data_IF_817621818899
#
_entry.id   IF_817621818899
#
_cell.length_a   1.000
_cell.length_b   1.000
_cell.length_c   1.000
_cell.angle_alpha   90.00
_cell.angle_beta   90.00
_cell.angle_gamma   90.00
#
_symmetry.space_group_name_H-M   'P 1'
#
loop_
_entity.id
_entity.type
_entity.pdbx_description
1 polymer ?
#
# COMPACT_ATOMS: atom_id res chain seq x y z
N UNK A 1 -5.50 56.26 58.76
CA UNK A 1 -4.71 55.32 58.90
C UNK A 1 -5.82 53.72 59.17
N UNK A 2 -5.91 53.04 58.44
CA UNK A 2 -5.45 51.88 57.62
C UNK A 2 -6.05 50.72 58.21
N UNK A 3 -5.54 50.00 57.10
CA UNK A 3 -5.97 47.94 57.33
C UNK A 3 -7.35 47.81 57.98
N UNK A 4 -7.62 46.63 57.62
CA UNK A 4 -7.56 45.56 56.05
C UNK A 4 -8.92 45.23 55.71
N UNK A 5 -9.36 45.44 54.75
CA UNK A 5 -10.58 44.33 54.01
C UNK A 5 -9.55 42.98 53.66
N UNK A 6 -10.22 42.09 53.20
CA UNK A 6 -9.75 41.24 53.44
C UNK A 6 -10.64 39.65 53.03
N UNK A 7 -11.71 39.49 52.90
CA UNK A 7 -12.47 38.31 52.46
C UNK A 7 -12.06 37.23 51.36
N UNK A 8 -10.91 36.44 51.67
CA UNK A 8 -10.47 35.45 50.13
C UNK A 8 -11.34 34.52 50.61
N UNK A 9 -12.36 34.63 49.40
CA UNK A 9 -13.05 33.54 48.98
C UNK A 9 -12.39 32.86 47.95
N UNK A 10 -12.09 32.07 48.35
CA UNK A 10 -11.15 31.17 46.78
C UNK A 10 -12.21 30.44 46.29
N UNK A 11 -12.76 30.75 45.29
CA UNK A 11 -13.30 30.68 44.20
C UNK A 11 -12.36 29.69 43.23
N UNK A 12 -12.09 28.57 43.83
CA UNK A 12 -11.57 27.56 42.67
C UNK A 12 -12.49 27.12 41.57
N UNK A 13 -12.66 28.76 40.32
CA UNK A 13 -12.58 28.31 39.09
C UNK A 13 -11.93 27.29 38.37
N UNK A 14 -12.21 26.08 38.15
CA UNK A 14 -11.58 25.41 37.21
C UNK A 14 -11.30 26.17 36.24
N UNK A 15 -10.20 26.91 35.92
CA UNK A 15 -9.03 26.37 35.47
C UNK A 15 -9.91 25.81 33.99
N UNK A 16 -10.69 25.47 33.26
CA UNK A 16 -10.33 25.19 31.70
C UNK A 16 -9.69 25.44 31.65
N UNK A 17 -8.24 24.92 31.33
CA UNK A 17 -7.22 25.45 30.14
C UNK A 17 -8.31 24.59 29.21
N UNK A 18 -8.60 25.60 28.23
CA UNK A 18 -8.64 25.37 27.48
C UNK A 18 -7.53 25.54 26.62
N UNK A 19 -6.57 24.35 26.66
CA UNK A 19 -5.02 24.44 25.29
C UNK A 19 -6.01 24.44 23.90
N UNK A 20 -5.77 25.83 23.99
CA UNK A 20 -5.97 26.19 22.48
C UNK A 20 -5.09 24.92 21.45
N UNK A 21 -6.15 24.30 21.05
CA UNK A 21 -6.09 22.91 19.76
C UNK A 21 -5.76 23.98 18.84
N UNK A 22 -4.58 24.58 18.30
CA UNK A 22 -4.11 24.84 17.63
C UNK A 22 -4.69 26.50 16.84
N UNK A 23 -4.56 27.00 17.88
CA UNK A 23 -5.22 28.92 18.10
C UNK A 23 -5.29 29.48 16.76
N UNK A 24 -4.92 29.05 15.62
CA UNK A 24 -5.12 30.01 14.31
C UNK A 24 -5.02 28.91 13.28
N UNK A 25 -4.74 27.38 13.45
CA UNK A 25 -4.59 26.68 12.09
C UNK A 25 -5.44 25.27 12.49
N UNK A 26 -6.14 24.81 11.36
CA UNK A 26 -7.07 23.48 11.82
C UNK A 26 -5.30 22.63 12.07
N UNK A 27 -5.57 21.65 13.16
CA UNK A 27 -4.54 20.79 13.35
C UNK A 27 -4.59 19.39 12.94
N UNK A 28 -2.57 19.69 12.51
CA UNK A 28 -2.25 18.44 11.94
C UNK A 28 -2.09 17.13 12.21
N UNK A 29 -1.94 16.27 11.76
CA UNK A 29 -1.47 14.69 12.17
C UNK A 29 -1.38 14.57 13.23
N UNK A 30 -1.35 14.18 14.76
CA UNK A 30 -0.94 13.66 15.99
C UNK A 30 -0.74 15.44 17.09
N UNK A 31 -1.21 16.41 16.44
CA UNK A 31 -1.91 17.38 17.27
C UNK A 31 -3.30 17.24 18.20
N UNK A 32 -2.92 17.76 19.31
CA UNK A 32 -3.84 17.28 20.36
C UNK A 32 -5.41 18.33 19.59
N UNK A 33 -6.77 17.68 19.73
CA UNK A 33 -7.83 18.26 19.41
C UNK A 33 -8.83 17.84 20.76
N UNK A 34 -10.21 18.85 20.38
CA UNK A 34 -11.17 18.55 21.54
C UNK A 34 -12.56 17.97 20.28
N UNK A 35 -12.50 18.25 19.10
CA UNK A 35 -13.26 18.15 18.60
C UNK A 35 -12.86 17.92 17.12
N UNK A 36 -14.13 16.80 15.59
CA UNK A 36 -13.36 16.48 14.57
C UNK A 36 -13.26 18.02 13.87
N UNK A 37 -13.87 19.25 13.88
CA UNK A 37 -13.89 20.14 13.34
C UNK A 37 -12.32 21.18 13.56
N UNK A 38 -11.68 20.53 14.79
CA UNK A 38 -10.09 20.99 14.60
C UNK A 38 -9.08 20.43 13.91
N UNK A 39 -9.54 19.50 13.75
CA UNK A 39 -8.79 18.69 12.21
C UNK A 39 -8.52 18.89 11.17
N UNK A 40 -7.64 18.96 9.99
CA UNK A 40 -7.57 18.73 8.80
C UNK A 40 -8.48 18.48 8.22
N UNK A 41 -8.60 18.44 7.23
CA UNK A 41 -9.40 17.69 6.09
C UNK A 41 -8.64 15.95 5.88
N UNK A 42 -9.68 15.09 6.14
CA UNK A 42 -8.80 13.45 6.03
C UNK A 42 -8.19 13.28 7.59
N UNK A 43 -8.75 13.90 8.58
CA UNK A 43 -8.11 13.96 9.97
C UNK A 43 -9.25 14.34 10.83
N UNK A 44 -9.67 13.32 12.00
CA UNK A 44 -10.54 12.82 13.02
C UNK A 44 -9.99 13.05 14.23
N UNK A 45 -10.45 13.69 15.26
CA UNK A 45 -10.32 13.92 16.76
C UNK A 45 -10.87 12.82 17.38
N UNK A 46 -9.50 12.10 17.80
CA UNK A 46 -9.62 10.25 18.25
C UNK A 46 -8.62 10.39 19.66
N UNK A 47 -9.27 9.71 20.47
CA UNK A 47 -8.63 9.20 21.79
C UNK A 47 -8.35 7.64 22.06
N UNK A 48 -6.93 7.10 22.49
CA UNK A 48 -7.28 5.46 22.63
C UNK A 48 -7.74 5.40 23.66
N UNK A 49 -8.46 4.59 24.30
CA UNK A 49 -9.39 4.36 25.70
C UNK A 49 -8.00 3.91 26.90
N UNK A 50 -7.34 3.48 26.41
CA UNK A 50 -6.09 2.98 27.75
C UNK A 50 -4.88 4.19 27.90
N UNK A 51 -4.57 5.10 27.01
CA UNK A 51 -3.45 5.60 26.94
C UNK A 51 -3.07 7.00 28.06
N UNK A 52 -4.58 7.18 28.60
CA UNK A 52 -4.82 8.74 29.45
C UNK A 52 -4.29 9.57 28.84
N UNK A 53 -4.11 9.79 27.25
CA UNK A 53 -3.68 10.80 26.65
C UNK A 53 -4.94 11.87 26.03
N UNK A 54 -4.16 13.02 25.45
CA UNK A 54 -5.16 13.56 25.07
C UNK A 54 -5.95 13.22 23.48
N UNK A 55 -7.15 13.62 23.07
CA UNK A 55 -7.90 13.55 21.69
C UNK A 55 -6.33 14.04 21.00
N UNK A 56 -6.06 13.00 19.73
CA UNK A 56 -5.13 13.72 19.16
C UNK A 56 -6.30 13.65 17.57
N UNK A 57 -5.37 14.33 16.64
CA UNK A 57 -5.85 14.48 14.97
C UNK A 57 -5.55 13.25 14.47
N UNK A 58 -6.04 12.09 14.21
CA UNK A 58 -5.45 11.06 13.91
C UNK A 58 -6.11 10.53 12.18
N UNK A 59 -5.49 9.74 11.24
CA UNK A 59 -6.36 9.71 9.99
C UNK A 59 -7.36 8.97 9.81
N UNK A 60 -8.42 9.75 8.89
CA UNK A 60 -9.56 9.03 8.89
C UNK A 60 -9.54 8.44 7.56
N UNK A 61 -9.07 8.82 6.34
CA UNK A 61 -9.05 8.66 4.99
C UNK A 61 -7.66 8.15 4.26
N UNK A 62 -8.19 7.18 3.36
CA UNK A 62 -7.01 6.75 1.97
C UNK A 62 -6.54 8.12 1.38
N UNK A 63 -5.04 8.03 1.00
CA UNK A 63 -4.72 8.70 -0.18
C UNK A 63 -5.63 8.32 -1.24
N UNK A 64 -6.22 8.94 -2.21
CA UNK A 64 -6.42 8.66 -3.60
C UNK A 64 -5.42 8.14 -4.53
N UNK A 65 -4.40 7.01 -4.43
CA UNK A 65 -3.51 7.07 -5.23
C UNK A 65 -3.57 7.15 -6.72
N UNK A 66 -4.58 6.74 -7.53
CA UNK A 66 -5.38 7.02 -8.62
C UNK A 66 -5.76 8.37 -8.88
N UNK A 67 -5.98 9.30 -8.38
CA UNK A 67 -5.85 10.72 -8.16
C UNK A 67 -4.58 11.82 -8.27
N UNK A 68 -3.76 11.47 -7.44
CA UNK A 68 -2.26 11.86 -6.82
C UNK A 68 -1.95 11.42 -7.77
N UNK A 69 -1.41 10.08 -8.71
CA UNK A 69 -0.29 9.86 -9.07
C UNK A 69 -0.83 9.39 -10.30
N UNK A 70 -1.23 8.31 -11.02
CA UNK A 70 -2.36 7.81 -12.11
C UNK A 70 -3.13 6.83 -11.54
N UNK A 71 -3.46 6.05 -12.54
CA UNK A 71 -4.11 4.92 -12.61
C UNK A 71 -3.98 4.15 -14.20
N UNK A 72 -2.56 3.90 -14.54
CA UNK A 72 -2.22 3.53 -15.92
C UNK A 72 -1.56 2.56 -15.19
N UNK A 73 -0.79 1.66 -14.08
CA UNK A 73 -0.33 0.80 -13.76
C UNK A 73 -1.34 -0.39 -13.59
N UNK A 74 -0.89 -1.88 -14.12
CA UNK A 74 -1.98 -2.89 -13.66
C UNK A 74 -1.94 -2.84 -12.38
N UNK A 75 -3.36 -3.55 -12.08
CA UNK A 75 -3.74 -3.27 -10.56
C UNK A 75 -3.40 -4.36 -9.34
N UNK A 76 -2.43 -5.10 -9.65
CA UNK A 76 -1.70 -5.54 -8.95
C UNK A 76 -0.16 -4.94 -8.91
N UNK A 77 -0.31 -3.47 -8.99
CA UNK A 77 1.05 -2.39 -8.78
C UNK A 77 0.39 -1.52 -7.79
N UNK A 78 -1.14 -1.71 -7.53
CA UNK A 78 -1.58 -0.71 -6.18
C UNK A 78 -2.06 -1.95 -5.06
N UNK A 79 -2.20 -1.05 -4.18
CA UNK A 79 -2.77 -1.24 -2.26
C UNK A 79 -3.70 -0.66 -2.04
N UNK A 80 -4.56 -1.55 -1.64
CA UNK A 80 -6.13 -1.49 -0.62
C UNK A 80 -5.97 -1.53 0.77
N UNK A 81 -6.70 -0.81 1.05
CA UNK A 81 -7.28 -0.98 2.53
C UNK A 81 -8.24 -1.94 2.45
N UNK A 82 -7.85 -3.21 3.32
CA UNK A 82 -8.94 -4.19 3.31
C UNK A 82 -9.60 -4.10 4.89
N UNK A 83 -11.07 -4.02 5.18
CA UNK A 83 -11.50 -4.29 6.38
C UNK A 83 -12.04 -5.97 6.51
N UNK A 84 -11.69 -6.36 7.27
CA UNK A 84 -11.87 -8.04 8.08
C UNK A 84 -13.77 -8.00 8.63
N UNK A 85 -14.18 -8.72 7.93
CA UNK A 85 -15.73 -8.73 8.02
C UNK A 85 -16.36 -7.54 7.92
N UNK A 86 -16.51 -6.86 7.02
CA UNK A 86 -16.91 -5.90 7.01
C UNK A 86 -18.50 -4.92 7.10
N UNK A 87 -18.87 -6.07 7.38
CA UNK A 87 -20.84 -6.52 7.87
C UNK A 87 -20.94 -6.06 9.41
N UNK A 88 -19.82 -6.49 10.12
CA UNK A 88 -19.86 -7.19 11.50
C UNK A 88 -19.04 -5.68 12.17
N UNK A 89 -20.78 -4.81 11.87
CA UNK A 89 -20.14 -3.38 12.41
C UNK A 89 -21.33 -3.24 14.17
N UNK A 90 -20.90 -2.60 14.96
CA UNK A 90 -20.70 -2.22 16.26
C UNK A 90 -22.43 -1.21 16.12
N UNK A 91 -23.33 -1.86 16.88
CA UNK A 91 -24.37 -1.42 17.73
C UNK A 91 -25.46 -1.57 16.24
N UNK A 92 -24.83 -1.84 15.32
CA UNK A 92 -26.30 -2.27 14.20
C UNK A 92 -27.64 -3.31 14.50
N UNK A 93 -27.98 -2.63 14.16
CA UNK A 93 -29.62 -3.34 14.38
C UNK A 93 -29.73 -4.57 14.63
N UNK A 94 -30.46 -5.50 14.87
CA UNK A 94 -30.26 -7.31 14.64
C UNK A 94 -32.11 -6.94 13.74
N UNK A 95 -31.74 -7.53 12.56
CA UNK A 95 -32.52 -8.08 11.57
C UNK A 95 -33.58 -9.38 11.93
N UNK A 96 -32.98 -10.31 12.65
CA UNK A 96 -33.67 -11.50 13.26
C UNK A 96 -33.99 -11.70 14.48
N UNK A 97 -33.66 -10.66 15.74
CA UNK A 97 -34.08 -10.59 16.67
C UNK A 97 -35.15 -9.42 17.17
N UNK A 98 -36.01 -9.51 18.10
CA UNK A 98 -36.84 -8.10 18.27
C UNK A 98 -35.89 -7.33 19.23
N UNK A 99 -35.01 -7.83 20.08
CA UNK A 99 -34.42 -7.38 20.61
C UNK A 99 -32.59 -7.29 20.21
N UNK A 100 -31.72 -6.59 20.74
CA UNK A 100 -30.10 -6.48 19.66
C UNK A 100 -29.48 -7.74 21.22
N UNK A 101 -29.98 -8.73 21.38
CA UNK A 101 -29.45 -9.63 22.10
C UNK A 101 -28.00 -10.63 20.85
N UNK A 102 -27.45 -10.07 20.25
CA UNK A 102 -26.33 -10.44 19.08
C UNK A 102 -24.95 -10.96 19.70
N UNK A 103 -24.36 -12.25 19.70
CA UNK A 103 -23.81 -12.78 20.75
C UNK A 103 -22.64 -13.58 19.50
N UNK A 104 -21.80 -12.34 19.56
CA UNK A 104 -20.95 -12.23 18.38
C UNK A 104 -19.66 -11.48 18.02
N UNK A 105 -18.71 -11.48 17.28
CA UNK A 105 -17.73 -10.71 17.59
C UNK A 105 -18.27 -9.46 16.41
N UNK A 106 -17.46 -8.25 16.81
CA UNK A 106 -17.94 -7.04 16.10
C UNK A 106 -16.11 -6.67 15.71
N UNK A 107 -16.20 -6.36 14.26
CA UNK A 107 -14.99 -6.05 13.95
C UNK A 107 -15.45 -4.13 13.22
N UNK A 108 -16.30 -3.58 13.04
CA UNK A 108 -16.41 -2.51 12.69
C UNK A 108 -17.05 -1.74 13.41
N UNK A 109 -16.74 -0.25 12.94
CA UNK A 109 -17.58 0.91 13.83
C UNK A 109 -18.58 1.40 12.46
N UNK A 110 -17.70 1.71 11.53
CA UNK A 110 -18.33 2.17 10.23
C UNK A 110 -19.07 1.28 9.46
N UNK A 111 -20.14 2.00 8.87
CA UNK A 111 -21.31 1.65 7.71
C UNK A 111 -20.29 0.70 6.87
N UNK A 112 -20.62 -0.47 5.76
CA UNK A 112 -20.18 -0.46 4.69
C UNK A 112 -19.79 0.77 3.60
N UNK A 113 -21.36 1.42 3.44
CA UNK A 113 -20.98 2.34 2.91
C UNK A 113 -19.69 3.79 3.59
N UNK A 114 -19.93 3.70 4.53
CA UNK A 114 -18.74 4.30 4.89
C UNK A 114 -17.12 4.08 4.95
N UNK A 115 -17.02 2.83 4.96
CA UNK A 115 -15.88 2.53 5.27
C UNK A 115 -15.49 2.54 3.55
N UNK A 116 -16.27 2.24 2.87
CA UNK A 116 -15.98 2.99 1.16
C UNK A 116 -15.52 4.22 0.97
N UNK A 117 -16.35 5.23 1.60
CA UNK A 117 -16.39 6.73 1.68
C UNK A 117 -15.08 7.31 2.26
N UNK A 118 -14.77 6.05 3.25
CA UNK A 118 -12.99 6.69 3.76
C UNK A 118 -12.03 6.05 3.03
N UNK A 119 -11.89 5.07 1.80
CA UNK A 119 -11.42 4.69 1.05
C UNK A 119 -11.22 3.22 1.34
N UNK A 120 -11.60 2.66 2.13
CA UNK A 120 -11.57 1.26 1.64
C UNK A 120 -11.90 0.78 0.55
N UNK A 121 -11.17 0.04 0.31
CA UNK A 121 -11.28 -0.94 -1.95
C UNK A 121 -11.51 -2.42 -1.41
N UNK A 122 -11.39 -3.28 -0.79
CA UNK A 122 -11.21 -4.38 -0.07
C UNK A 122 -12.56 -4.86 1.11
N UNK A 123 -13.04 -5.55 0.36
CA UNK A 123 -14.26 -5.95 1.90
C UNK A 123 -14.25 -7.50 2.13
N UNK A 124 -13.80 -8.05 2.92
CA UNK A 124 -13.43 -9.47 3.59
C UNK A 124 -15.27 -9.69 3.89
N UNK A 125 -15.83 -10.32 3.42
CA UNK A 125 -17.37 -10.92 4.01
C UNK A 125 -17.75 -12.26 4.46
N UNK A 126 -18.04 -13.21 5.09
CA UNK A 126 -18.35 -14.22 5.66
C UNK A 126 -19.87 -14.32 4.98
N UNK A 127 -20.09 -15.32 3.91
CA UNK A 127 -21.22 -15.58 3.36
C UNK A 127 -21.94 -17.23 3.54
N UNK A 128 -23.64 -17.05 4.21
CA UNK A 128 -24.29 -18.11 4.63
C UNK A 128 -25.46 -18.47 3.73
N UNK A 129 -25.80 -19.64 3.29
CA UNK A 129 -27.04 -20.13 3.31
C UNK A 129 -27.85 -19.58 4.23
N UNK A 130 -29.21 -18.94 4.90
CA UNK A 130 -29.89 -18.66 6.22
C UNK A 130 -31.07 -18.46 5.97
N UNK A 131 -32.38 -18.91 6.84
CA UNK A 131 -33.55 -18.33 6.76
C UNK A 131 -33.81 -18.22 4.90
N UNK A 132 -33.49 -18.94 4.61
CA UNK A 132 -33.62 -19.31 3.12
C UNK A 132 -33.66 -18.04 2.08
N UNK A 133 -32.35 -17.22 2.36
CA UNK A 133 -31.58 -16.21 1.46
C UNK A 133 -29.92 -16.45 1.56
N UNK A 134 -29.26 -15.37 1.69
CA UNK A 134 -27.72 -15.46 1.60
C UNK A 134 -27.72 -14.68 2.48
N UNK A 135 -26.89 -14.75 3.77
CA UNK A 135 -27.26 -13.70 4.84
C UNK A 135 -25.36 -13.46 4.90
N UNK A 136 -25.06 -12.14 5.62
CA UNK A 136 -23.62 -12.26 6.07
C UNK A 136 -23.91 -12.62 7.55
N UNK A 137 -22.74 -13.07 8.37
CA UNK A 137 -23.12 -13.59 9.57
C UNK A 137 -21.43 -13.93 10.32
N UNK A 138 -21.10 -13.78 11.50
CA UNK A 138 -20.10 -13.72 12.30
C UNK A 138 -20.04 -15.14 12.78
N UNK A 139 -19.69 -16.12 12.09
CA UNK A 139 -20.20 -17.45 12.89
C UNK A 139 -19.34 -18.35 12.65
N UNK A 140 -19.39 -19.83 13.41
CA UNK A 140 -18.55 -20.93 13.19
C UNK A 140 -18.57 -21.96 12.87
N UNK A 141 -18.05 -22.48 12.35
CA UNK A 141 -18.56 -23.88 11.70
C UNK A 141 -19.26 -24.10 10.45
N UNK A 142 -19.53 -23.28 9.42
CA UNK A 142 -19.95 -22.92 8.26
C UNK A 142 -21.19 -22.88 8.50
N UNK A 143 -21.99 -22.68 9.67
CA UNK A 143 -23.01 -22.44 10.08
C UNK A 143 -23.38 -21.07 10.58
N UNK A 144 -24.67 -20.63 9.87
CA UNK A 144 -25.35 -19.22 10.54
C UNK A 144 -26.57 -19.36 11.84
N UNK A 145 -26.04 -18.50 12.45
CA UNK A 145 -27.48 -18.52 13.22
C UNK A 145 -28.38 -17.12 14.23
N UNK A 146 -29.38 -17.17 14.25
CA UNK A 146 -30.01 -15.73 14.80
C UNK A 146 -28.93 -15.02 15.60
N UNK A 147 -28.37 -15.70 16.15
CA UNK A 147 -27.49 -14.69 17.61
C UNK A 147 -26.07 -14.30 16.73
N UNK A 148 -26.06 -14.70 15.47
CA UNK A 148 -24.60 -14.24 14.94
C UNK A 148 -24.72 -13.85 13.38
N UNK A 149 -25.93 -13.77 12.94
CA UNK A 149 -26.49 -13.32 11.81
C UNK A 149 -26.45 -11.48 11.79
N UNK A 150 -25.63 -10.59 11.29
CA UNK A 150 -26.09 -9.15 10.61
C UNK A 150 -26.46 -8.58 9.64
N UNK A 151 -27.08 -9.36 8.64
CA UNK A 151 -27.45 -8.51 7.88
C UNK A 151 -27.93 -9.67 6.69
N UNK A 152 -28.74 -9.43 5.77
CA UNK A 152 -29.29 -9.85 4.47
C UNK A 152 -28.06 -9.71 3.68
N UNK A 153 -27.47 -10.52 3.33
CA UNK A 153 -25.82 -10.17 2.09
C UNK A 153 -26.73 -9.05 1.07
N UNK A 154 -28.12 -8.75 0.58
CA UNK A 154 -28.33 -8.31 -0.44
C UNK A 154 -28.17 -6.87 -0.25
N UNK A 155 -28.30 -6.23 1.18
CA UNK A 155 -28.47 -4.98 1.67
C UNK A 155 -27.14 -4.48 1.33
N UNK A 156 -26.07 -4.90 2.08
CA UNK A 156 -24.55 -4.75 1.74
C UNK A 156 -24.08 -4.98 0.44
N UNK A 157 -24.49 -5.90 -0.48
CA UNK A 157 -24.32 -5.50 -1.94
C UNK A 157 -25.11 -4.56 -2.70
N UNK A 158 -25.93 -4.02 -2.56
CA UNK A 158 -26.78 -2.89 -2.28
C UNK A 158 -26.08 -1.02 -1.89
N UNK A 159 -25.38 -1.43 -1.43
CA UNK A 159 -24.08 -0.17 -0.78
C UNK A 159 -23.21 -0.31 -1.81
N UNK A 160 -22.43 -1.18 -1.85
CA UNK A 160 -21.44 -1.37 -2.57
C UNK A 160 -22.01 -0.93 -4.42
N UNK A 161 -23.10 -1.42 -5.12
CA UNK A 161 -23.51 -0.71 -6.11
C UNK A 161 -23.86 0.56 -6.22
N UNK A 162 -24.17 0.77 -5.28
CA UNK A 162 -25.09 2.50 -4.83
C UNK A 162 -23.22 2.94 -4.91
N UNK A 163 -22.10 2.85 -4.53
CA UNK A 163 -21.17 3.50 -4.16
C UNK A 163 -20.26 2.96 -5.64
N UNK A 164 -20.37 2.10 -6.25
CA UNK A 164 -19.51 2.09 -7.35
C UNK A 164 -20.23 2.74 -8.78
N UNK A 165 -21.98 2.92 -8.39
CA UNK A 165 -22.27 3.66 -9.42
C UNK A 165 -22.17 5.08 -8.94
N UNK A 166 -22.14 5.61 -8.40
CA UNK A 166 -22.10 6.99 -7.45
C UNK A 166 -20.36 7.37 -7.83
N UNK A 167 -19.39 6.67 -7.87
CA UNK A 167 -18.31 6.74 -7.92
C UNK A 167 -17.32 6.19 -9.22
N UNK A 168 -17.62 6.21 -10.34
CA UNK A 168 -17.08 5.65 -11.76
C UNK A 168 -15.69 5.47 -11.86
N UNK A 169 -15.18 6.18 -11.64
CA UNK A 169 -13.23 5.89 -11.30
C UNK A 169 -12.98 5.42 -10.64
N UNK A 170 -13.83 4.38 -9.22
CA UNK A 170 -13.04 3.88 -8.49
C UNK A 170 -13.53 2.14 -8.83
N UNK A 171 -12.58 1.13 -8.11
CA UNK A 171 -12.50 0.16 -8.15
C UNK A 171 -12.45 -0.78 -6.81
N UNK A 172 -13.69 -1.56 -6.74
CA UNK A 172 -13.52 -2.82 -5.57
C UNK A 172 -13.45 -4.18 -5.20
N UNK A 173 -12.72 -4.68 -4.38
CA UNK A 173 -12.87 -5.84 -4.44
C UNK A 173 -13.74 -6.63 -3.43
N UNK A 174 -13.92 -7.78 -3.23
CA UNK A 174 -14.94 -8.41 -2.43
C UNK A 174 -14.07 -9.86 -2.15
N UNK A 175 -13.98 -10.30 -1.35
CA UNK A 175 -13.41 -11.52 -0.95
C UNK A 175 -14.28 -12.17 0.08
N UNK A 176 -15.10 -13.34 -0.29
CA UNK A 176 -15.90 -14.01 0.40
C UNK A 176 -15.19 -15.25 1.26
N UNK A 177 -15.69 -15.57 2.18
CA UNK A 177 -15.31 -16.83 2.86
C UNK A 177 -17.02 -17.01 2.96
N UNK A 178 -16.74 -18.20 1.74
CA UNK A 178 -17.69 -19.04 0.76
C UNK A 178 -18.85 -19.89 2.10
N UNK A 179 -19.64 -20.38 2.41
CA UNK A 179 -20.28 -21.41 2.96
C UNK A 179 -21.79 -21.14 2.10
N UNK A 180 -22.13 -20.78 1.29
CA UNK A 180 -23.38 -20.67 0.05
C UNK A 180 -23.13 -21.84 -0.15
N UNK A 181 -24.29 -22.73 -0.24
CA UNK A 181 -24.30 -24.21 -0.82
C UNK A 181 -25.66 -24.03 -1.67
N UNK A 182 -26.10 -23.15 -1.68
CA UNK A 182 -27.96 -22.95 -2.77
C UNK A 182 -26.76 -23.05 -4.39
N UNK A 183 -27.17 -23.60 -4.77
CA UNK A 183 -26.90 -23.32 -6.14
C UNK A 183 -27.12 -22.12 -6.89
N UNK A 184 -26.06 -21.72 -7.52
CA UNK A 184 -25.95 -20.06 -8.14
C UNK A 184 -26.18 -18.72 -7.24
N UNK A 185 -26.42 -19.47 -5.69
CA UNK A 185 -26.51 -18.25 -4.73
C UNK A 185 -26.37 -17.16 -4.66
N UNK A 186 -25.10 -16.93 -4.78
CA UNK A 186 -23.97 -15.37 -4.91
C UNK A 186 -24.37 -15.28 -6.28
N UNK A 187 -24.44 -15.76 -7.63
CA UNK A 187 -24.92 -15.21 -8.96
C UNK A 187 -26.25 -14.35 -9.02
N UNK A 188 -27.05 -15.22 -8.30
CA UNK A 188 -28.73 -14.43 -7.99
C UNK A 188 -28.26 -12.95 -7.28
N UNK A 189 -27.46 -13.01 -6.45
CA UNK A 189 -27.26 -12.06 -5.46
C UNK A 189 -27.17 -11.06 -5.91
N UNK A 190 -25.73 -11.30 -6.36
CA UNK A 190 -24.70 -10.11 -7.52
C UNK A 190 -25.54 -9.61 -8.50
N UNK A 191 -26.19 -10.63 -9.50
CA UNK A 191 -27.51 -9.89 -10.11
C UNK A 191 -28.54 -9.06 -9.58
N UNK A 192 -29.23 -9.88 -8.27
CA UNK A 192 -30.29 -8.72 -8.11
C UNK A 192 -29.69 -7.57 -7.22
N UNK A 193 -28.75 -7.32 -6.82
CA UNK A 193 -27.90 -5.97 -6.41
C UNK A 193 -27.59 -4.98 -7.63
N UNK A 194 -27.32 -5.47 -8.77
CA UNK A 194 -27.07 -4.74 -9.91
C UNK A 194 -25.31 -4.80 -9.96
N UNK A 195 -25.07 -5.26 -9.51
CA UNK A 195 -23.47 -5.23 -9.81
C UNK A 195 -22.94 -6.11 -10.81
N UNK A 196 -23.62 -7.13 -11.31
CA UNK A 196 -23.22 -7.67 -12.41
C UNK A 196 -22.34 -6.52 -14.09
N UNK A 197 -23.36 -5.65 -13.53
CA UNK A 197 -22.55 -4.57 -14.72
C UNK A 197 -21.06 -3.81 -14.24
N UNK A 198 -20.51 -3.75 -13.29
CA UNK A 198 -19.51 -4.38 -12.87
C UNK A 198 -18.21 -4.87 -12.97
N UNK A 199 -18.92 -6.54 -13.20
CA UNK A 199 -18.21 -7.56 -12.89
C UNK A 199 -16.89 -7.90 -13.78
N UNK A 200 -15.40 -8.30 -12.93
CA UNK A 200 -14.05 -7.97 -13.75
C UNK A 200 -14.39 -9.72 -13.85
N UNK A 201 -14.38 -10.22 -15.35
CA UNK A 201 -14.46 -11.54 -15.35
C UNK A 201 -12.88 -12.54 -15.16
N UNK A 202 -13.44 -13.44 -14.30
CA UNK A 202 -11.81 -14.63 -14.51
C UNK A 202 -11.16 -14.87 -15.37
N UNK A 203 -11.39 -15.08 -16.59
CA UNK A 203 -10.33 -15.30 -17.80
C UNK A 203 -10.09 -13.94 -18.32
N UNK A 204 -10.37 -12.91 -17.56
CA UNK A 204 -9.19 -11.62 -17.67
C UNK A 204 -8.18 -11.83 -16.63
N UNK A 205 -8.32 -12.64 -15.12
CA UNK A 205 -7.40 -12.84 -14.12
C UNK A 205 -6.14 -13.71 -14.73
N UNK A 206 -4.92 -12.90 -14.26
CA UNK A 206 -3.70 -13.55 -14.60
C UNK A 206 -3.14 -15.07 -13.48
N UNK A 207 -3.51 -15.63 -13.62
CA UNK A 207 -2.71 -17.47 -13.11
C UNK A 207 -1.21 -17.87 -13.03
N UNK A 208 0.00 -17.04 -13.64
CA UNK A 208 0.96 -17.41 -13.88
C UNK A 208 1.80 -16.54 -13.22
N UNK A 209 1.38 -15.14 -12.34
CA UNK A 209 2.44 -14.04 -11.84
C UNK A 209 2.06 -12.93 -12.83
N UNK A 210 1.46 -13.03 -13.65
CA UNK A 210 2.46 -11.92 -14.66
C UNK A 210 0.63 -10.70 -14.34
N UNK A 211 0.97 -9.51 -14.36
CA UNK A 211 0.18 -8.36 -14.46
C UNK A 211 -0.92 -8.34 -14.79
N UNK A 212 -1.96 -7.46 -13.62
CA UNK A 212 -3.18 -7.74 -14.22
C UNK A 212 -3.63 -6.58 -15.09
N UNK A 213 -4.68 -6.61 -15.93
CA UNK A 213 -5.31 -5.53 -16.58
C UNK A 213 -5.18 -3.88 -15.75
N UNK A 214 -4.37 -2.75 -16.53
CA UNK A 214 -4.22 -1.45 -16.22
C UNK A 214 -5.75 -1.15 -15.69
N UNK A 215 -5.49 -0.26 -13.93
CA UNK A 215 -6.64 -0.28 -13.68
C UNK A 215 -7.73 1.31 -14.74
N UNK A 216 -7.15 1.87 -15.84
CA UNK A 216 -7.36 2.84 -16.28
C UNK A 216 -7.97 2.22 -17.61
N UNK A 217 -7.88 0.59 -17.97
CA UNK A 217 -8.48 -0.25 -18.91
C UNK A 217 -10.15 -0.83 -18.08
N UNK A 218 -9.64 -0.85 -17.00
CA UNK A 218 -10.73 -1.82 -15.70
C UNK A 218 -11.93 -0.86 -16.01
N UNK A 219 -11.25 0.44 -15.82
CA UNK A 219 -12.35 1.36 -15.33
C UNK A 219 -13.09 1.97 -16.76
N UNK A 220 -12.42 1.97 -17.72
CA UNK A 220 -13.14 2.37 -19.28
C UNK A 220 -13.94 1.49 -19.61
N UNK A 221 -13.62 0.22 -19.01
CA UNK A 221 -14.65 -0.83 -19.66
C UNK A 221 -15.85 -1.01 -18.76
N UNK A 222 -16.37 -0.39 -17.21
CA UNK A 222 -16.49 -0.34 -16.61
C UNK A 222 -16.55 -1.96 -15.74
N UNK A 223 -15.37 -2.55 -15.83
CA UNK A 223 -14.86 -3.69 -15.00
C UNK A 223 -14.33 -3.99 -13.86
N UNK A 224 -14.98 -2.83 -13.08
CA UNK A 224 -14.91 -2.35 -11.62
C UNK A 224 -14.86 -3.25 -10.30
N UNK A 225 -15.66 -4.32 -10.30
CA UNK A 225 -15.39 -5.21 -9.05
C UNK A 225 -14.49 -6.36 -9.36
N UNK A 226 -14.24 -6.42 -8.49
CA UNK A 226 -13.52 -8.06 -8.83
C UNK A 226 -13.83 -8.72 -7.31
N UNK A 227 -14.39 -10.10 -7.45
CA UNK A 227 -14.82 -10.86 -6.43
C UNK A 227 -14.12 -12.17 -6.42
N UNK A 228 -13.70 -12.26 -5.05
CA UNK A 228 -12.38 -14.21 -4.99
C UNK A 228 -13.82 -14.48 -4.10
N UNK A 229 -13.38 -15.77 -3.64
CA UNK A 229 -14.22 -16.90 -2.71
C UNK A 229 -13.42 -17.97 -2.56
N UNK A 230 -13.45 -18.10 -1.01
CA UNK A 230 -12.56 -19.82 -0.84
C UNK A 230 -13.57 -20.68 -1.15
N UNK A 231 -13.87 -20.56 -1.88
CA UNK A 231 -14.84 -22.05 -2.71
C UNK A 231 -14.70 -22.35 -4.23
N UNK A 232 -13.55 -23.57 -3.75
CA UNK A 232 -12.94 -23.72 -5.73
C UNK A 232 -14.25 -23.76 -6.67
N UNK A 233 -15.09 -24.37 -6.46
CA UNK A 233 -16.35 -24.99 -7.12
C UNK A 233 -17.18 -23.80 -7.90
N UNK A 234 -17.25 -22.80 -7.15
CA UNK A 234 -17.55 -21.53 -7.43
C UNK A 234 -16.94 -20.59 -8.53
N UNK A 235 -15.41 -21.11 -8.76
CA UNK A 235 -15.07 -20.45 -10.38
C UNK A 235 -15.57 -21.21 -11.28
N UNK A 236 -15.96 -22.68 -11.33
CA UNK A 236 -16.49 -23.44 -12.48
C UNK A 236 -17.97 -23.09 -12.73
N UNK A 237 -18.78 -23.54 -11.78
CA UNK A 237 -19.94 -23.30 -11.34
C UNK A 237 -20.59 -21.18 -11.88
N UNK A 238 -19.99 -20.68 -11.28
CA UNK A 238 -20.72 -18.87 -10.81
C UNK A 238 -19.69 -18.27 -11.74
N UNK A 239 -18.29 -18.91 -12.08
CA UNK A 239 -17.46 -17.82 -12.75
C UNK A 239 -16.77 -16.95 -12.01
N UNK A 240 -16.73 -17.09 -10.75
CA UNK A 240 -16.36 -16.57 -9.12
C UNK A 240 -15.16 -16.75 -8.97
N UNK A 241 -13.57 -16.07 -8.53
CA UNK A 241 -12.14 -16.36 -8.77
C UNK A 241 -12.42 -16.71 -7.34
N UNK A 242 -11.64 -18.34 -7.58
CA UNK A 242 -11.26 -19.23 -6.35
C UNK A 242 -9.74 -18.50 -5.83
N UNK A 243 -9.78 -17.76 -4.77
CA UNK A 243 -8.79 -16.87 -4.58
C UNK A 243 -7.43 -17.78 -4.25
N UNK A 244 -7.31 -18.69 -4.08
CA UNK A 244 -5.98 -19.59 -3.71
C UNK A 244 -5.25 -19.22 -5.25
N UNK A 245 -5.75 -19.20 -6.50
CA UNK A 245 -5.30 -19.37 -7.59
C UNK A 245 -4.84 -18.35 -8.12
N UNK A 246 -4.46 -16.83 -7.46
CA UNK A 246 -4.64 -15.27 -7.44
C UNK A 246 -3.74 -15.26 -6.57
N UNK A 247 -3.71 -15.18 -5.43
CA UNK A 247 -3.21 -14.28 -3.74
C UNK A 247 -2.30 -15.41 -3.51
N UNK A 248 -1.24 -14.99 -2.58
CA UNK A 248 -1.22 -15.51 -1.48
C UNK A 248 -1.23 -14.53 -0.35
N UNK A 249 -1.42 -15.43 0.95
CA UNK A 249 -2.10 -14.82 2.02
C UNK A 249 -1.37 -15.69 3.40
N UNK A 250 -1.14 -14.66 4.53
CA UNK A 250 -0.87 -15.28 5.68
C UNK A 250 -1.98 -15.65 6.81
N UNK A 251 -1.35 -16.19 7.88
CA UNK A 251 -1.84 -16.20 8.85
C UNK A 251 -3.20 -15.21 8.98
N UNK A 252 -4.27 -15.41 10.04
CA UNK A 252 -5.16 -14.87 9.90
C UNK A 252 -4.94 -14.47 11.76
N UNK A 253 -5.62 -13.74 12.05
CA UNK A 253 -5.91 -13.99 13.56
C UNK A 253 -4.69 -13.21 14.39
N UNK A 254 -3.89 -13.89 15.89
CA UNK A 254 -2.74 -13.98 16.71
C UNK A 254 -1.99 -13.89 16.05
N UNK A 255 -1.77 -15.30 14.90
CA UNK A 255 -0.46 -15.74 14.17
C UNK A 255 -0.40 -14.91 13.13
N UNK A 256 -1.40 -13.83 12.63
CA UNK A 256 -0.93 -12.66 11.43
C UNK A 256 -0.76 -11.37 12.44
N UNK A 257 -0.64 -11.22 13.37
CA UNK A 257 -0.18 -10.25 14.24
C UNK A 257 1.25 -10.64 15.35
N UNK A 258 1.88 -11.12 15.11
CA UNK A 258 3.03 -12.00 15.56
C UNK A 258 4.49 -11.38 14.85
N UNK A 259 4.74 -10.57 15.91
CA UNK A 259 5.81 -9.54 15.60
C UNK A 259 7.37 -10.03 14.98
N UNK A 260 7.49 -9.78 13.35
CA UNK A 260 8.57 -10.43 12.87
C UNK A 260 8.26 -11.63 12.25
N UNK A 261 7.09 -12.16 12.17
CA UNK A 261 6.78 -13.30 11.40
C UNK A 261 5.95 -13.08 10.52
N UNK A 262 5.81 -13.63 9.47
CA UNK A 262 4.54 -13.72 8.38
C UNK A 262 4.88 -14.94 7.75
N UNK A 263 4.00 -16.07 8.20
CA UNK A 263 3.78 -17.44 7.78
C UNK A 263 2.55 -17.54 6.72
N UNK A 264 2.42 -18.14 5.64
CA UNK A 264 0.93 -18.46 5.16
C UNK A 264 0.07 -19.63 6.08
N UNK A 265 -1.11 -19.04 5.96
CA UNK A 265 -2.51 -20.02 6.41
C UNK A 265 -2.19 -21.34 5.18
N UNK A 266 -3.04 -22.25 5.73
CA UNK A 266 -2.78 -23.46 5.55
C UNK A 266 -3.50 -23.90 4.02
N UNK A 267 -4.37 -22.90 3.46
CA UNK A 267 -5.30 -23.30 2.17
C UNK A 267 -4.55 -22.13 1.18
N UNK A 268 -3.62 -21.28 1.65
CA UNK A 268 -2.64 -20.52 0.78
C UNK A 268 -1.32 -21.09 0.11
N UNK A 269 -0.73 -20.81 -0.71
CA UNK A 269 0.68 -21.23 -1.59
C UNK A 269 1.48 -20.83 -0.35
N UNK A 270 2.53 -21.05 -0.22
CA UNK A 270 4.01 -20.66 0.59
C UNK A 270 4.16 -18.98 -0.11
N UNK A 271 4.13 -17.71 0.90
CA UNK A 271 4.00 -16.47 0.50
C UNK A 271 5.07 -16.44 -0.61
N UNK A 272 5.80 -16.79 -0.94
CA UNK A 272 7.19 -16.46 -1.66
C UNK A 272 6.69 -16.90 -3.43
N UNK A 273 5.22 -17.84 -3.13
CA UNK A 273 5.11 -18.41 -4.64
C UNK A 273 4.76 -17.04 -5.69
N UNK A 274 5.36 -17.32 -6.63
CA UNK A 274 5.34 -16.04 -7.65
C UNK A 274 4.40 -16.53 -8.68
N UNK A 275 3.75 -17.62 -8.92
CA UNK A 275 2.55 -18.04 -10.05
C UNK A 275 1.34 -16.85 -9.20
N UNK A 276 1.07 -16.38 -8.52
CA UNK A 276 -0.16 -15.63 -7.15
C UNK A 276 0.42 -14.78 -7.28
N UNK A 277 0.14 -13.35 -8.51
CA UNK A 277 0.57 -12.05 -8.53
C UNK A 277 0.04 -11.51 -7.20
N UNK A 278 -0.80 -11.74 -6.43
CA UNK A 278 -1.46 -10.94 -5.72
C UNK A 278 -1.13 -11.23 -4.02
N UNK A 279 -0.63 -10.26 -3.42
CA UNK A 279 -0.57 -10.56 -1.84
C UNK A 279 -1.20 -9.96 -0.41
N UNK A 280 -2.14 -10.52 -0.05
CA UNK A 280 -2.76 -10.54 1.29
C UNK A 280 -2.12 -10.62 2.22
N UNK A 281 -2.21 -9.40 3.30
CA UNK A 281 -2.01 -9.29 4.24
C UNK A 281 -2.73 -9.27 5.65
N UNK A 282 -3.18 -9.90 6.33
CA UNK A 282 -3.98 -10.53 7.29
C UNK A 282 -3.53 -9.57 8.77
N UNK A 283 -3.85 -8.77 8.97
CA UNK A 283 -3.34 -7.73 10.32
C UNK A 283 -4.59 -7.34 11.25
N UNK A 284 -4.93 -8.69 12.26
CA UNK A 284 -5.96 -8.30 12.98
C UNK A 284 -6.10 -9.43 13.96
N UNK A 285 -6.58 -9.55 15.33
CA UNK A 285 -6.41 -10.14 16.22
C UNK A 285 -7.83 -11.44 15.93
N UNK A 286 -7.17 -12.43 16.59
CA UNK A 286 -8.65 -13.53 16.68
C UNK A 286 -9.69 -12.94 17.29
N UNK A 287 -10.00 -11.92 18.77
CA UNK A 287 -10.83 -11.43 18.96
C UNK A 287 -10.34 -10.40 18.98
N UNK A 288 -11.27 -9.19 18.51
CA UNK A 288 -11.53 -7.86 17.84
C UNK A 288 -11.50 -6.95 18.57
N UNK A 289 -10.09 -6.72 19.94
CA UNK A 289 -10.40 -5.89 20.77
C UNK A 289 -10.23 -4.75 20.64
N UNK A 290 -11.04 -3.81 20.88
CA UNK A 290 -10.76 -2.18 20.54
C UNK A 290 -9.73 -1.71 21.37
N UNK A 291 -9.24 -2.00 22.52
CA UNK A 291 -8.42 -1.33 23.71
C UNK A 291 -7.04 -1.76 22.56
N UNK A 292 -6.72 -2.73 22.06
CA UNK A 292 -5.36 -2.64 21.05
C UNK A 292 -5.15 -2.33 19.75
N UNK A 293 -6.08 -1.98 19.33
CA UNK A 293 -6.45 -1.55 17.93
C UNK A 293 -5.49 -0.28 17.85
N UNK A 294 -5.57 0.64 18.24
CA UNK A 294 -4.27 1.62 18.35
C UNK A 294 -2.98 1.11 18.19
N UNK A 295 -2.50 0.11 19.19
CA UNK A 295 -1.38 0.03 19.27
C UNK A 295 -0.84 -0.70 17.98
N UNK A 296 -2.07 -1.85 17.21
CA UNK A 296 -1.98 -2.68 15.91
C UNK A 296 -1.48 -1.59 14.96
N UNK A 297 -2.72 -1.01 14.63
CA UNK A 297 -2.59 0.33 13.43
C UNK A 297 -1.37 1.30 13.34
N UNK A 298 -0.43 1.02 14.72
CA UNK A 298 0.56 2.34 14.70
C UNK A 298 1.83 2.03 13.88
N UNK A 299 2.93 1.77 15.06
CA UNK A 299 4.45 1.09 13.77
C UNK A 299 4.38 -0.37 13.75
N UNK A 300 3.69 -1.01 14.58
CA UNK A 300 3.71 -2.20 14.51
C UNK A 300 3.04 -3.28 13.12
N UNK A 301 1.67 -2.29 12.48
CA UNK A 301 1.22 -2.69 11.28
C UNK A 301 2.16 -2.21 10.45
N UNK A 302 3.03 -1.18 10.41
CA UNK A 302 4.49 -0.86 9.09
C UNK A 302 5.32 -2.17 9.38
N UNK A 303 5.57 -2.67 10.56
CA UNK A 303 6.82 -3.37 10.80
C UNK A 303 6.54 -5.00 10.30
N UNK A 304 5.31 -5.05 10.33
CA UNK A 304 4.41 -6.17 9.60
C UNK A 304 4.31 -6.55 8.18
N UNK A 305 3.71 -5.24 7.59
CA UNK A 305 4.16 -5.33 6.23
C UNK A 305 5.13 -5.25 5.40
N UNK A 306 6.50 -5.08 6.09
CA UNK A 306 7.69 -5.33 6.03
C UNK A 306 8.32 -6.69 6.10
N UNK A 307 7.70 -7.16 6.97
CA UNK A 307 8.08 -8.50 7.74
C UNK A 307 7.46 -9.65 6.63
N UNK A 308 6.09 -9.56 6.00
CA UNK A 308 5.48 -10.05 4.77
C UNK A 308 5.92 -9.35 3.55
N UNK A 309 6.60 -8.62 3.87
CA UNK A 309 7.19 -7.82 1.91
C UNK A 309 8.86 -8.77 2.11
N UNK A 310 9.20 -9.17 2.85
CA UNK A 310 10.41 -9.90 2.91
C UNK A 310 10.09 -11.68 3.02
N UNK A 311 8.69 -12.15 3.65
CA UNK A 311 8.15 -13.36 3.32
C UNK A 311 7.61 -13.94 2.40
N UNK A 312 6.79 -12.53 1.59
CA UNK A 312 6.48 -13.08 0.28
C UNK A 312 6.87 -12.70 -1.11
N UNK A 313 8.87 -13.22 -1.01
CA UNK A 313 9.43 -13.00 -2.08
C UNK A 313 10.31 -11.80 -2.91
N UNK A 314 10.22 -10.44 -1.06
CA UNK A 314 10.42 -9.22 -1.30
C UNK A 314 9.26 -8.66 -2.55
N UNK A 315 7.82 -9.17 -2.90
CA UNK A 315 6.62 -8.48 -3.11
C UNK A 315 5.94 -7.74 -1.80
N UNK A 316 5.61 -6.39 -2.42
CA UNK A 316 4.66 -5.51 -1.69
C UNK A 316 3.11 -6.00 -1.49
N UNK A 317 2.52 -6.24 -0.61
CA UNK A 317 1.46 -6.52 -0.46
C UNK A 317 0.32 -5.66 -0.94
N UNK A 318 -0.97 -6.18 -1.83
CA UNK A 318 -1.76 -5.35 -2.73
C UNK A 318 -2.98 -5.48 -1.76
N UNK A 319 -3.26 -6.31 -0.81
CA UNK A 319 -3.99 -5.98 0.56
C UNK A 319 -3.73 -6.16 1.70
N UNK A 320 -4.20 -5.16 2.88
CA UNK A 320 -4.15 -5.19 3.81
C UNK A 320 -5.06 -4.96 4.57
N UNK A 321 -5.54 -6.54 5.46
CA UNK A 321 -6.58 -6.77 6.04
C UNK A 321 -6.70 -5.95 7.37
N UNK A 322 -8.20 -5.38 8.02
CA UNK A 322 -7.21 -5.20 9.78
C UNK A 322 -9.09 -5.09 10.46
N UNK A 323 -9.20 -4.99 11.54
CA UNK A 323 -9.93 -4.45 12.52
C UNK A 323 -10.26 -3.21 12.58
N UNK A 324 -11.48 -2.46 12.93
CA UNK A 324 -11.44 -1.02 13.44
C UNK A 324 -10.87 -0.34 12.45
N UNK A 325 -10.34 -0.08 11.15
CA UNK A 325 -10.01 0.24 10.59
C UNK A 325 -8.95 1.93 10.75
N UNK A 326 -9.81 2.81 11.80
CA UNK A 326 -10.03 4.09 11.91
C UNK A 326 -9.01 4.45 13.21
N UNK A 327 -9.48 3.33 14.18
CA UNK A 327 -8.61 3.26 15.23
C UNK A 327 -7.15 3.15 15.25
N UNK A 328 -6.27 4.59 15.77
CA UNK A 328 -4.65 4.06 15.45
C UNK A 328 -4.13 5.59 16.49
N UNK A 329 -2.67 5.92 16.65
CA UNK A 329 -2.37 7.04 17.40
C UNK A 329 -1.59 7.89 16.56
N UNK A 330 -2.49 7.93 15.24
CA UNK A 330 -1.81 8.98 13.86
C UNK A 330 -2.16 8.47 12.64
N UNK A 331 -1.32 8.02 12.11
CA UNK A 331 -1.41 7.74 10.23
C UNK A 331 -2.03 6.47 10.23
N UNK A 332 -2.12 5.25 10.95
CA UNK A 332 -2.68 4.16 11.34
C UNK A 332 -3.13 3.31 9.81
N UNK A 333 -3.66 2.55 9.55
CA UNK A 333 -3.67 1.69 8.48
C UNK A 333 -3.95 2.68 7.04
N UNK A 334 -4.50 3.71 7.21
CA UNK A 334 -4.38 4.36 6.32
C UNK A 334 -2.62 4.97 5.52
N UNK A 335 -1.76 5.44 6.05
CA UNK A 335 -0.48 5.07 6.52
C UNK A 335 0.22 3.74 5.77
N UNK A 336 -0.21 3.14 6.42
CA UNK A 336 0.26 1.38 6.16
C UNK A 336 -0.21 1.39 4.68
N UNK A 337 -1.22 1.85 3.92
CA UNK A 337 -1.37 1.44 2.70
C UNK A 337 -0.54 2.62 2.03
N UNK A 338 -0.54 4.20 2.07
CA UNK A 338 0.58 4.64 1.79
C UNK A 338 1.27 4.15 1.15
N UNK A 339 2.57 3.72 2.57
CA UNK A 339 3.75 3.26 2.18
C UNK A 339 3.61 2.11 1.11
N UNK A 340 2.19 1.23 1.36
CA UNK A 340 2.63 -0.10 -0.09
C UNK A 340 2.57 0.76 -0.57
N UNK A 341 1.08 1.59 -1.20
CA UNK A 341 1.45 2.08 -2.86
C UNK A 341 2.80 3.33 -3.12
N UNK A 342 3.83 3.57 -2.38
CA UNK A 342 4.83 4.09 -2.11
C UNK A 342 5.92 3.29 -2.83
N UNK A 343 5.68 2.08 -2.39
CA UNK A 343 7.27 1.12 -2.18
C UNK A 343 6.56 0.49 -4.06
N UNK A 344 5.23 0.25 -3.93
CA UNK A 344 4.50 -0.65 -5.58
C UNK A 344 4.94 0.33 -6.97
N UNK A 345 4.35 1.72 -6.54
CA UNK A 345 4.56 2.71 -7.98
C UNK A 345 5.53 3.10 -8.22
N UNK A 346 6.68 3.58 -7.21
CA UNK A 346 7.46 4.47 -7.44
C UNK A 346 9.07 3.94 -6.51
N UNK A 347 8.70 2.92 -5.43
CA UNK A 347 9.72 2.71 -4.83
C UNK A 347 10.05 3.53 -2.70
N UNK A 348 9.27 4.51 -3.36
CA UNK A 348 9.33 5.11 -1.89
C UNK A 348 8.85 4.63 -0.93
N UNK A 349 8.78 5.56 0.16
CA UNK A 349 8.20 5.00 1.58
C UNK A 349 7.11 5.45 2.00
N UNK A 350 6.13 6.20 0.81
CA UNK A 350 5.32 6.84 0.88
C UNK A 350 4.57 7.27 -0.48
N UNK A 351 3.42 7.34 -0.94
CA UNK A 351 2.86 7.22 -2.33
C UNK A 351 2.82 9.16 -2.68
N UNK A 352 3.10 9.86 -1.91
CA UNK A 352 3.09 11.09 -1.79
C UNK A 352 4.07 11.73 -2.83
N UNK A 353 5.42 10.80 -2.36
CA UNK A 353 6.56 11.14 -3.00
C UNK A 353 6.84 10.99 -4.15
N UNK A 354 5.91 10.19 -4.89
CA UNK A 354 5.62 9.62 -6.32
C UNK A 354 5.34 10.86 -7.08
N UNK A 355 4.65 11.79 -6.31
CA UNK A 355 4.29 12.99 -7.21
C UNK A 355 5.25 13.81 -8.06
N UNK A 356 6.79 13.91 -7.25
CA UNK A 356 8.09 14.54 -7.71
C UNK A 356 8.88 13.81 -9.32
N UNK A 357 8.58 11.79 -8.59
CA UNK A 357 8.92 11.41 -9.43
C UNK A 357 8.23 11.29 -11.18
N UNK A 358 6.93 11.25 -10.51
CA UNK A 358 6.27 11.58 -12.27
C UNK A 358 5.84 12.67 -12.36
N UNK A 359 6.45 13.45 -11.31
CA UNK A 359 6.12 15.19 -11.99
C UNK A 359 7.72 15.63 -12.97
N UNK A 360 8.82 14.91 -12.47
CA UNK A 360 9.68 14.95 -13.13
C UNK A 360 9.91 14.49 -14.81
N UNK A 361 9.05 12.88 -14.85
CA UNK A 361 8.77 12.39 -16.08
C UNK A 361 7.96 13.02 -16.88
N UNK A 362 6.89 13.92 -16.13
CA UNK A 362 5.55 14.96 -17.40
C UNK A 362 6.35 15.67 -17.98
N UNK A 363 7.66 16.32 -17.71
CA UNK A 363 8.42 17.97 -18.35
C UNK A 363 9.27 17.22 -20.02
N UNK A 364 9.25 16.02 -19.82
CA UNK A 364 9.63 15.73 -20.94
C UNK A 364 8.04 14.69 -22.07
N UNK A 365 7.54 15.56 -22.52
CA UNK A 365 6.34 14.81 -23.64
C UNK A 365 6.75 15.58 -25.18
N UNK A 366 6.40 14.70 -25.87
CA UNK A 366 7.33 15.02 -26.80
C UNK A 366 7.17 16.09 -28.07
N UNK A 367 7.87 17.05 -28.53
CA UNK A 367 8.26 18.17 -29.37
C UNK A 367 9.39 18.86 -29.86
N UNK A 368 10.30 19.20 -28.20
CA UNK A 368 11.53 19.57 -28.22
C UNK A 368 12.51 18.64 -28.28
N UNK A 369 13.39 19.12 -29.30
CA UNK A 369 14.86 18.07 -29.82
C UNK A 369 15.44 17.72 -28.42
N UNK A 370 15.69 16.18 -29.32
CA UNK A 370 16.24 15.27 -27.33
C UNK A 370 17.14 16.36 -27.28
N UNK A 371 17.57 16.16 -25.74
CA UNK A 371 18.85 16.61 -25.20
C UNK A 371 19.88 15.85 -25.90
N UNK A 372 20.96 16.90 -26.26
CA UNK A 372 22.23 15.93 -26.33
C UNK A 372 23.18 15.61 -25.00
N UNK A 373 23.82 15.00 -25.13
CA UNK A 373 24.73 14.87 -23.58
C UNK A 373 25.51 16.43 -23.15
N UNK A 374 25.18 16.95 -22.09
CA UNK A 374 25.70 18.43 -21.75
C UNK A 374 27.50 18.14 -22.28
N UNK A 375 27.84 19.26 -22.72
CA UNK A 375 28.85 19.32 -23.05
C UNK A 375 29.94 19.73 -21.66
N UNK A 376 30.22 18.64 -21.09
CA UNK A 376 31.29 18.70 -20.36
C UNK A 376 32.26 19.84 -19.95
N UNK A 377 32.61 21.12 -19.38
CA UNK A 377 33.75 21.63 -19.20
C UNK A 377 34.54 21.03 -17.92
N UNK A 378 35.28 20.36 -18.70
CA UNK A 378 36.28 19.41 -18.15
C UNK A 378 37.38 20.17 -17.19
N UNK A 379 37.28 19.75 -16.07
CA UNK A 379 38.50 20.13 -15.11
C UNK A 379 40.41 19.80 -15.29
N UNK A 380 40.54 20.56 -16.20
CA UNK A 380 42.04 20.24 -16.13
C UNK A 380 43.37 20.22 -15.67
N UNK A 381 42.71 19.81 -14.47
CA UNK A 381 43.35 19.11 -13.06
C UNK A 381 43.57 18.02 -13.00
N UNK A 382 43.04 17.03 -13.91
CA UNK A 382 42.83 15.43 -13.35
C UNK A 382 43.79 14.74 -13.60
N UNK A 383 45.18 15.04 -12.60
CA UNK A 383 46.42 13.58 -12.70
C UNK A 383 45.75 12.30 -12.28
N UNK A 384 45.57 11.17 -13.61
CA UNK A 384 45.45 9.79 -13.90
C UNK A 384 46.22 9.08 -13.41
N UNK A 385 46.62 8.63 -11.77
CA UNK A 385 47.42 7.59 -11.37
C UNK A 385 47.80 6.22 -12.61
N UNK A 386 48.64 5.97 -12.92
CA UNK A 386 49.23 4.95 -13.35
C UNK A 386 49.83 3.65 -12.63
N UNK A 387 50.50 3.78 -12.04
CA UNK A 387 51.07 3.51 -10.97
C UNK A 387 50.96 1.71 -10.64
N UNK A 388 49.46 1.63 -11.03
CA UNK A 388 48.83 0.11 -10.96
C UNK A 388 48.59 -0.73 -12.36
N UNK A 389 49.09 0.21 -13.39
CA UNK A 389 49.19 -0.91 -14.52
C UNK A 389 50.46 -1.37 -14.80
N UNK A 390 50.78 -2.46 -14.69
CA UNK A 390 51.58 -3.50 -15.18
C UNK A 390 52.51 -2.96 -16.50
N UNK A 391 53.53 -2.84 -16.55
CA UNK A 391 54.23 -2.57 -18.24
C UNK A 391 53.66 -3.54 -19.23
N UNK A 392 53.45 -4.68 -19.03
CA UNK A 392 52.92 -5.34 -20.04
C UNK A 392 51.53 -4.88 -20.54
N UNK A 393 50.50 -4.74 -19.76
CA UNK A 393 49.06 -4.32 -20.19
C UNK A 393 49.26 -2.93 -21.12
N UNK A 394 50.33 -2.20 -21.46
CA UNK A 394 50.01 -0.56 -21.77
C UNK A 394 51.13 -0.76 -23.19
N UNK A 395 51.07 -1.79 -23.72
CA UNK A 395 51.64 -2.39 -24.69
C UNK A 395 50.70 -3.58 -25.85
N UNK A 396 49.90 -4.16 -25.35
CA UNK A 396 48.66 -4.27 -25.97
C UNK A 396 49.19 -6.45 -26.36
N UNK A 397 50.18 -7.04 -25.27
CA UNK A 397 50.37 -7.94 -24.88
C UNK A 397 50.38 -9.08 -23.96
N UNK A 398 48.51 -9.17 -23.77
CA UNK A 398 48.14 -10.35 -22.76
C UNK A 398 46.94 -10.73 -23.30
N UNK A 399 47.14 -12.17 -23.29
CA UNK A 399 45.70 -12.91 -23.85
C UNK A 399 45.53 -13.66 -22.94
N UNK A 400 45.16 -13.29 -21.66
CA UNK A 400 45.00 -13.26 -20.37
C UNK A 400 44.52 -12.23 -19.21
N UNK A 401 43.84 -11.77 -18.75
CA UNK A 401 43.89 -10.48 -17.71
C UNK A 401 42.76 -11.30 -16.36
N UNK A 402 43.38 -10.88 -15.33
CA UNK A 402 42.68 -11.16 -14.17
C UNK A 402 41.28 -10.03 -14.14
N UNK A 403 40.16 -10.64 -13.66
CA UNK A 403 38.89 -9.48 -13.01
C UNK A 403 39.13 -8.36 -12.72
N UNK A 404 40.06 -8.31 -12.09
CA UNK A 404 39.86 -6.92 -11.19
C UNK A 404 41.02 -5.62 -12.05
N UNK A 405 41.61 -6.23 -12.92
CA UNK A 405 42.09 -5.18 -14.05
C UNK A 405 40.93 -4.80 -15.06
N UNK A 406 40.09 -5.58 -15.60
CA UNK A 406 39.09 -5.47 -16.21
C UNK A 406 38.41 -4.22 -16.16
N UNK A 407 37.87 -3.81 -15.28
CA UNK A 407 36.92 -2.55 -14.72
C UNK A 407 37.76 -1.31 -14.85
N UNK A 408 39.04 -1.52 -14.50
CA UNK A 408 39.67 0.58 -14.33
C UNK A 408 40.17 0.39 -16.67
N UNK A 409 40.36 -0.51 -17.04
CA UNK A 409 40.55 -0.91 -18.34
C UNK A 409 39.08 -0.10 -19.32
N UNK A 410 37.86 -0.30 -18.61
CA UNK A 410 36.64 -0.23 -18.78
C UNK A 410 36.51 1.14 -18.39
N UNK A 411 36.68 1.78 -17.89
CA UNK A 411 36.36 2.76 -17.03
C UNK A 411 37.48 4.04 -17.83
N UNK A 412 38.44 3.30 -18.13
CA UNK A 412 39.77 4.08 -18.92
C UNK A 412 38.98 4.66 -20.36
N UNK A 413 38.92 3.42 -20.92
CA UNK A 413 37.79 3.55 -22.70
C UNK A 413 36.86 4.34 -22.06
N UNK A 414 35.92 4.17 -20.96
CA UNK A 414 34.62 4.87 -21.16
C UNK A 414 35.14 6.27 -20.82
N UNK A 415 36.09 6.43 -19.99
CA UNK A 415 36.62 7.94 -20.24
C UNK A 415 37.34 8.75 -21.51
N UNK A 416 37.58 7.61 -22.29
CA UNK A 416 38.39 8.19 -23.50
C UNK A 416 37.47 8.44 -24.38
N UNK A 417 36.28 7.37 -24.28
CA UNK A 417 35.44 7.54 -25.51
C UNK A 417 34.63 9.38 -25.20
N UNK A 418 34.53 9.58 -24.09
CA UNK A 418 33.98 10.79 -23.41
C UNK A 418 34.57 11.84 -24.14
N UNK A 419 35.62 11.93 -23.43
CA UNK A 419 36.84 12.74 -24.38
C UNK A 419 36.39 12.83 -26.04
N UNK A 420 36.86 11.65 -26.51
CA UNK A 420 36.14 11.74 -28.13
C UNK A 420 34.65 12.13 -28.64
N UNK A 421 33.74 12.43 -27.49
CA UNK A 421 32.10 12.71 -27.94
C UNK A 421 31.84 11.32 -28.63
N UNK A 422 32.05 10.29 -27.84
CA UNK A 422 31.53 9.23 -28.60
C UNK A 422 31.36 7.94 -27.77
N UNK A 423 31.07 8.21 -26.65
CA UNK A 423 30.56 7.86 -25.52
C UNK A 423 29.30 6.73 -25.13
N UNK A 424 28.30 7.12 -26.41
CA UNK A 424 27.12 6.93 -26.73
C UNK A 424 27.20 5.01 -27.29
N UNK A 425 28.50 5.12 -27.94
CA UNK A 425 28.31 4.00 -28.78
C UNK A 425 28.80 2.42 -28.06
N UNK A 426 29.39 2.55 -26.60
CA UNK A 426 29.28 1.86 -25.48
C UNK A 426 28.01 1.32 -24.83
N UNK A 427 27.12 2.28 -24.65
CA UNK A 427 25.86 2.24 -24.34
C UNK A 427 25.07 1.03 -25.02
N UNK A 428 24.82 0.24 -23.97
CA UNK A 428 23.86 -0.96 -24.92
C UNK A 428 22.61 0.04 -25.56
N UNK A 429 22.39 -0.73 -26.40
CA UNK A 429 21.41 -0.46 -27.57
C UNK A 429 20.24 -0.07 -26.97
N UNK A 430 19.89 -1.20 -25.85
CA UNK A 430 19.06 -0.59 -25.33
C UNK A 430 18.07 0.72 -24.81
N UNK A 431 19.43 1.29 -24.33
CA UNK A 431 19.44 2.10 -23.00
C UNK A 431 19.81 3.63 -23.56
N UNK A 432 20.12 3.21 -24.97
CA UNK A 432 20.69 4.67 -26.11
C UNK A 432 19.45 5.37 -25.86
N UNK A 433 19.40 6.92 -25.63
CA UNK A 433 18.35 7.71 -25.29
C UNK A 433 17.43 7.55 -24.25
N UNK A 434 17.38 6.72 -23.61
CA UNK A 434 16.77 6.65 -21.94
C UNK A 434 17.36 7.14 -21.19
N UNK A 435 18.75 7.16 -21.01
CA UNK A 435 19.23 7.59 -19.95
C UNK A 435 19.22 9.12 -19.80
N UNK A 436 18.60 9.93 -18.50
CA UNK A 436 18.99 11.17 -18.30
C UNK A 436 20.09 11.53 -17.98
N UNK A 437 20.34 13.40 -18.62
CA UNK A 437 21.64 14.26 -18.00
C UNK A 437 21.74 13.70 -16.65
N UNK A 438 21.34 13.86 -15.79
CA UNK A 438 21.15 13.61 -14.61
C UNK A 438 21.81 12.48 -13.98
N UNK A 439 21.46 11.06 -14.46
CA UNK A 439 22.13 9.94 -14.83
C UNK A 439 23.27 9.93 -15.35
N UNK A 440 23.45 10.72 -16.55
CA UNK A 440 24.93 11.02 -17.36
C UNK A 440 25.96 11.57 -16.26
N UNK A 441 25.75 12.35 -15.48
CA UNK A 441 26.59 13.46 -14.65
C UNK A 441 27.13 12.52 -13.54
N UNK A 442 26.12 11.40 -13.12
CA UNK A 442 26.25 11.20 -12.23
C UNK A 442 27.58 9.56 -12.22
N UNK A 443 27.26 9.23 -13.53
CA UNK A 443 28.23 8.08 -14.01
C UNK A 443 29.28 8.20 -14.35
N UNK A 444 29.45 9.70 -14.96
CA UNK A 444 30.85 10.45 -14.75
C UNK A 444 31.27 10.90 -14.01
N UNK A 445 30.81 11.57 -13.10
CA UNK A 445 31.28 11.54 -11.67
C UNK A 445 31.91 10.37 -10.68
N UNK A 446 31.41 9.42 -11.59
CA UNK A 446 31.55 7.90 -10.42
C UNK A 446 32.92 7.34 -11.07
N UNK A 447 32.88 7.61 -12.52
CA UNK A 447 34.11 7.50 -13.37
C UNK A 447 35.28 8.01 -12.71
N UNK A 448 34.96 9.52 -12.62
CA UNK A 448 36.21 10.63 -12.88
C UNK A 448 36.93 10.08 -10.77
N UNK A 449 35.84 9.98 -9.94
CA UNK A 449 36.23 9.25 -8.81
C UNK A 449 36.88 8.24 -8.40
N UNK A 450 36.46 6.98 -9.39
CA UNK A 450 37.45 5.53 -9.93
C UNK A 450 38.93 5.97 -10.21
N UNK A 451 38.86 7.11 -11.56
CA UNK A 451 40.17 7.32 -11.61
C UNK A 451 41.29 8.27 -11.00
N UNK A 452 40.81 8.98 -9.92
CA UNK A 452 41.39 9.82 -9.20
C UNK A 452 41.98 8.93 -8.30
N UNK A 453 43.46 9.73 -7.67
CA UNK A 453 44.22 9.36 -6.79
C UNK A 453 43.48 8.47 -5.41
N UNK A 454 44.11 7.57 -4.82
CA UNK A 454 43.56 6.36 -3.98
C UNK A 454 43.01 7.03 -2.64
N UNK A 455 43.16 8.32 -2.56
CA UNK A 455 42.72 9.30 -0.95
C UNK A 455 41.60 9.39 -1.33
N UNK A 456 40.87 9.49 -2.83
CA UNK A 456 39.59 10.07 -3.33
C UNK A 456 38.60 8.68 -4.08
N UNK A 457 39.35 8.18 -3.93
CA UNK A 457 38.76 6.58 -4.79
C UNK A 457 37.22 6.33 -4.36
N UNK A 458 36.54 5.91 -4.31
CA UNK A 458 34.98 5.47 -3.53
C UNK A 458 35.04 3.62 -3.70
N UNK A 459 34.50 4.29 -2.44
CA UNK A 459 34.19 2.13 -1.91
C UNK A 459 33.29 1.66 -3.04
N UNK A 460 33.43 0.85 -3.27
CA UNK A 460 32.16 0.08 -4.00
C UNK A 460 31.20 -0.29 -2.95
N UNK A 461 30.52 -0.05 -2.12
CA UNK A 461 29.41 0.41 -1.29
C UNK A 461 28.82 1.99 -1.70
N UNK A 462 29.79 2.83 -1.70
CA UNK A 462 29.87 4.20 -1.65
C UNK A 462 29.48 4.24 -3.43
N UNK A 463 29.70 3.64 -4.09
CA UNK A 463 29.27 3.82 -5.97
C UNK A 463 28.25 2.94 -5.88
N UNK A 464 27.52 1.77 -5.20
CA UNK A 464 26.33 1.44 -5.06
C UNK A 464 25.04 2.46 -4.84
N UNK A 465 25.22 3.22 -3.74
CA UNK A 465 24.33 4.09 -3.02
C UNK A 465 24.42 4.75 -3.84
N UNK A 466 25.70 5.57 -4.68
CA UNK A 466 25.48 6.87 -5.17
C UNK A 466 24.36 6.42 -6.58
N UNK A 467 24.79 5.20 -7.10
CA UNK A 467 24.04 4.53 -8.24
C UNK A 467 22.75 4.47 -8.33
N UNK A 468 22.31 4.09 -6.67
CA UNK A 468 21.00 3.46 -6.25
C UNK A 468 19.86 5.14 -6.33
N UNK A 469 20.73 6.17 -5.54
CA UNK A 469 19.88 7.28 -5.64
C UNK A 469 19.57 7.97 -6.80
N UNK A 470 20.31 7.29 -8.50
CA UNK A 470 20.14 8.15 -9.70
C UNK A 470 19.15 7.22 -10.26
N UNK A 471 19.08 6.11 -10.02
CA UNK A 471 17.75 4.80 -10.71
C UNK A 471 17.10 4.99 -9.58
N UNK A 472 17.16 5.87 -8.81
CA UNK A 472 15.32 6.58 -7.75
C UNK A 472 14.89 7.67 -8.55
#
# INVERSE_FOLDING_TARGET
MGSLWGLLLVIILPMCYCVDACSREKCKLKDKCSSDGDCKPGLFCFSCVYALQPSMCVRSSVTDQFKLVNNSLPFNKYAFLTTHNSFAIQGAPSHTLTEDARVTLINQEDSVTQQLKNGVRALMLDTYDFRGDIWLCHSMLGRCHDLTAFVPAINTMKEIAAFLSANPTEIVTIILEDYVKTPKGLTKLFTEAGLMKFWFPVKRMPKDGGDWPRVNKMVSKNRRLIVFTSEESKEKSEGIAYQWNYMVENKFGNGGTEAGKCSHRKESSPLDDKTKSLVLVNYFRTIPLKPFMCDDHSQRLIDMIQTCHTAAGNRWANFVAVDYYKRSRGGGSFQAVDTLNGRLMCGCDDVHACVSYFGLYKKHLPGESRPKPPRLELREDLEINLEYIKPEYVRGKASSVPYEVDLFFVLYEAFDDERKGVLEKIVDPFLIGKITSTCWDVFIEIIQRCLASVEVRPKMGEVEVILENVLL
#
